data_IF_573012330485
#
_entry.id   IF_573012330485
#
_cell.length_a   1.000
_cell.length_b   1.000
_cell.length_c   1.000
_cell.angle_alpha   90.00
_cell.angle_beta   90.00
_cell.angle_gamma   90.00
#
_symmetry.space_group_name_H-M   'P 1'
#
loop_
_entity.id
_entity.type
_entity.pdbx_description
1 polymer ?
#
# COMPACT_ATOMS: atom_id res chain seq x y z
N UNK A 1 3.67 20.81 -10.23
CA UNK A 1 2.35 20.15 -10.63
C UNK A 1 1.94 18.90 -10.10
N UNK A 2 1.83 18.75 -8.65
CA UNK A 2 1.86 17.31 -7.43
C UNK A 2 0.25 16.74 -8.74
N UNK A 3 0.78 15.46 -8.70
CA UNK A 3 0.02 14.17 -8.73
C UNK A 3 -1.19 14.56 -8.10
N UNK A 4 -2.77 13.79 -8.16
CA UNK A 4 -3.49 13.58 -7.42
C UNK A 4 -3.01 12.44 -6.72
N UNK A 5 -2.86 12.65 -5.21
CA UNK A 5 -2.54 11.47 -4.97
C UNK A 5 -3.51 11.15 -3.72
N UNK A 6 -4.28 9.59 -3.91
CA UNK A 6 -5.81 9.61 -3.05
C UNK A 6 -4.80 8.69 -1.65
N UNK A 7 -5.03 8.99 -0.73
CA UNK A 7 -4.39 8.44 0.38
C UNK A 7 -5.46 8.39 1.34
N UNK A 8 -5.57 6.90 2.00
CA UNK A 8 -6.54 6.15 2.65
C UNK A 8 -6.63 7.24 4.08
N UNK A 9 -8.05 7.34 4.52
CA UNK A 9 -8.15 7.64 5.87
C UNK A 9 -6.89 7.62 6.87
N UNK A 10 -6.63 5.71 7.25
CA UNK A 10 -6.13 5.59 8.29
C UNK A 10 -4.51 5.73 8.41
N UNK A 11 -4.01 5.79 6.94
CA UNK A 11 -2.65 6.28 6.20
C UNK A 11 -2.48 7.51 6.74
N UNK A 12 -3.38 8.56 6.13
CA UNK A 12 -3.03 9.93 6.19
C UNK A 12 -3.22 10.28 8.04
N UNK A 13 -4.18 9.44 8.81
CA UNK A 13 -3.83 9.94 10.26
C UNK A 13 -2.58 9.41 10.71
N UNK A 14 -2.30 8.42 10.16
CA UNK A 14 -1.02 7.53 10.95
C UNK A 14 0.28 8.45 10.28
N UNK A 15 0.25 9.17 9.16
CA UNK A 15 1.20 10.00 8.54
C UNK A 15 1.28 11.75 9.42
N UNK A 16 -0.06 11.69 9.72
CA UNK A 16 -0.46 13.36 10.42
C UNK A 16 0.55 12.99 12.09
N UNK A 17 0.16 11.58 12.67
CA UNK A 17 0.61 11.61 14.14
C UNK A 17 1.62 11.17 14.24
N UNK A 18 2.67 11.24 13.02
CA UNK A 18 4.50 10.76 13.37
C UNK A 18 4.47 9.32 12.97
N UNK A 19 3.28 8.40 13.32
CA UNK A 19 3.52 7.13 12.90
C UNK A 19 4.57 6.55 11.73
N UNK A 20 4.75 5.07 12.34
CA UNK A 20 5.32 4.43 11.00
C UNK A 20 4.33 3.86 10.18
N UNK A 21 4.93 4.18 8.91
CA UNK A 21 3.98 3.92 8.00
C UNK A 21 5.13 2.69 6.65
N UNK A 22 4.66 1.58 6.44
CA UNK A 22 5.25 0.97 5.19
C UNK A 22 4.53 0.32 4.12
N UNK A 23 5.47 1.27 2.98
CA UNK A 23 4.84 0.72 1.95
C UNK A 23 4.89 -0.31 1.23
N UNK A 24 3.97 -1.06 0.65
CA UNK A 24 4.19 -2.21 -0.46
C UNK A 24 3.56 -1.99 -1.36
N UNK A 25 4.23 -2.62 -2.46
CA UNK A 25 4.38 -2.85 -4.10
C UNK A 25 3.23 -3.63 -4.84
N UNK A 26 2.55 -3.02 -5.65
CA UNK A 26 1.17 -3.90 -6.15
C UNK A 26 2.02 -4.93 -7.07
N UNK A 27 3.13 -4.64 -8.15
CA UNK A 27 3.63 -5.75 -9.07
C UNK A 27 4.17 -6.86 -8.57
N UNK A 28 4.05 -7.52 -7.46
CA UNK A 28 4.70 -8.80 -6.46
C UNK A 28 2.89 -9.10 -6.32
N UNK A 29 2.09 -8.49 -5.87
CA UNK A 29 0.95 -9.04 -6.07
C UNK A 29 -0.02 -9.67 -6.96
N UNK A 30 0.30 -8.56 -8.51
CA UNK A 30 -0.65 -9.05 -9.58
C UNK A 30 -0.19 -9.93 -10.14
N UNK A 31 1.54 -9.91 -10.50
CA UNK A 31 2.40 -10.45 -11.54
C UNK A 31 3.62 -11.08 -10.70
N UNK A 32 3.98 -11.33 -9.33
CA UNK A 32 5.51 -11.78 -8.95
C UNK A 32 4.77 -13.18 -8.27
N UNK A 33 3.93 -13.34 -8.35
CA UNK A 33 3.32 -14.74 -7.23
C UNK A 33 2.19 -15.16 -8.30
N UNK A 34 1.65 -16.57 -8.05
CA UNK A 34 0.56 -17.29 -8.55
C UNK A 34 -0.54 -17.15 -7.55
N UNK A 35 -1.68 -17.10 -7.87
CA UNK A 35 -2.78 -16.94 -7.23
C UNK A 35 -3.32 -18.37 -6.71
N UNK A 36 -2.88 -18.77 -5.43
CA UNK A 36 -3.95 -18.17 -4.44
C UNK A 36 -2.97 -17.31 -3.56
N UNK A 37 -1.45 -17.18 -3.36
CA UNK A 37 -0.36 -16.93 -2.94
C UNK A 37 -0.21 -15.73 -2.82
N UNK A 38 -0.51 -14.72 -3.97
CA UNK A 38 -0.71 -13.45 -3.79
C UNK A 38 -1.47 -12.72 -3.09
N UNK A 39 -2.87 -12.79 -2.80
CA UNK A 39 -3.83 -12.36 -1.61
C UNK A 39 -3.49 -13.07 -0.43
N UNK A 40 -3.01 -14.47 -0.35
CA UNK A 40 -2.59 -14.61 0.81
C UNK A 40 -1.34 -14.08 2.13
N UNK A 41 -0.49 -13.72 0.93
CA UNK A 41 0.56 -13.06 1.49
C UNK A 41 0.79 -11.28 1.68
N UNK A 42 -0.73 -10.65 0.89
CA UNK A 42 -0.63 -9.22 1.01
C UNK A 42 -1.59 -9.02 2.28
#
# INVERSE_FOLDING_TARGET
MTLPLDVMPEVAEALSGNCPVVALESTIISHGMPHPRNIETA
#
